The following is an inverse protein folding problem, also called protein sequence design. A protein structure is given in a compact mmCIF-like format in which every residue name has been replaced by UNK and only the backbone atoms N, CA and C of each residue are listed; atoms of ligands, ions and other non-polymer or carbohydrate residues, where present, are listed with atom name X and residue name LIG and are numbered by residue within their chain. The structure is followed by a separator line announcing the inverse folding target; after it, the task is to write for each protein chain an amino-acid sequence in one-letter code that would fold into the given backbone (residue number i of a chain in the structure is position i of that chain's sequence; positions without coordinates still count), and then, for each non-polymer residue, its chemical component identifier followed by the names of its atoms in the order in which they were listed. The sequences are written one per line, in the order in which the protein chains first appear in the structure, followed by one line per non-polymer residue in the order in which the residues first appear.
data_IF_001197877875
#
_entry.id   IF_001197877875
#
_cell.length_a   1.000
_cell.length_b   1.000
_cell.length_c   1.000
_cell.angle_alpha   90.00
_cell.angle_beta   90.00
_cell.angle_gamma   90.00
#
_symmetry.space_group_name_H-M   'P 1'
#
loop_
_entity.id
_entity.type
_entity.pdbx_description
1 polymer ?
#
# COMPACT_ATOMS: atom_id res chain seq x y z
N UNK A 1 8.99 -30.12 60.30
CA UNK A 1 8.55 -28.97 60.09
C UNK A 1 8.26 -29.10 58.62
N UNK A 2 7.08 -28.15 58.66
CA UNK A 2 6.39 -27.79 57.38
C UNK A 2 7.05 -26.45 57.01
N UNK A 3 7.65 -26.44 55.49
CA UNK A 3 7.72 -25.42 54.67
C UNK A 3 7.25 -24.73 54.21
N UNK A 4 6.47 -23.44 54.88
CA UNK A 4 5.22 -22.95 54.30
C UNK A 4 6.20 -21.82 53.26
N UNK A 5 5.82 -22.32 51.94
CA UNK A 5 6.63 -21.74 51.07
C UNK A 5 5.45 -20.25 50.77
N UNK A 6 6.30 -19.37 50.53
CA UNK A 6 5.72 -17.84 50.67
C UNK A 6 4.72 -17.79 49.37
N UNK A 7 3.81 -16.96 48.90
CA UNK A 7 3.53 -16.48 47.61
C UNK A 7 4.29 -15.59 47.05
N UNK A 8 5.00 -15.04 47.67
CA UNK A 8 6.55 -14.12 47.05
C UNK A 8 7.69 -15.44 46.07
N UNK A 9 7.37 -16.53 47.10
CA UNK A 9 8.13 -17.49 46.59
C UNK A 9 7.50 -18.02 45.03
N UNK A 10 6.06 -18.50 45.14
CA UNK A 10 5.46 -18.98 44.45
C UNK A 10 5.70 -17.69 43.22
N UNK A 11 5.69 -16.86 43.03
CA UNK A 11 5.80 -16.04 41.98
C UNK A 11 7.14 -15.84 41.15
N UNK A 12 8.27 -15.72 42.08
CA UNK A 12 9.32 -16.12 41.93
C UNK A 12 9.08 -16.67 40.77
N UNK A 13 9.22 -18.26 41.03
CA UNK A 13 9.00 -19.95 40.86
C UNK A 13 8.44 -19.65 39.11
N UNK A 14 7.35 -19.18 38.98
CA UNK A 14 6.68 -18.43 37.71
C UNK A 14 7.05 -17.63 36.84
N UNK A 15 7.97 -16.45 37.53
CA UNK A 15 8.65 -15.87 36.51
C UNK A 15 9.88 -16.26 36.20
N UNK A 16 10.88 -17.30 36.79
CA UNK A 16 11.70 -18.14 36.23
C UNK A 16 11.16 -18.80 35.23
N UNK A 17 10.52 -19.11 35.14
CA UNK A 17 9.91 -20.45 33.98
C UNK A 17 9.75 -19.64 33.19
N UNK A 18 9.23 -18.91 31.77
CA UNK A 18 9.01 -18.51 30.51
C UNK A 18 8.42 -19.74 29.95
N UNK A 19 7.34 -20.30 30.38
CA UNK A 19 6.77 -21.34 28.95
C UNK A 19 5.95 -20.67 28.03
N UNK A 20 6.94 -19.92 27.54
CA UNK A 20 6.58 -19.62 26.29
C UNK A 20 6.96 -20.84 25.23
N UNK A 21 6.25 -21.26 24.36
CA UNK A 21 6.54 -22.41 23.71
C UNK A 21 6.95 -21.32 22.91
N UNK A 22 8.67 -21.55 22.28
CA UNK A 22 9.44 -20.87 21.67
C UNK A 22 8.74 -21.37 20.08
N UNK A 23 8.06 -20.61 19.71
CA UNK A 23 7.53 -20.96 18.25
C UNK A 23 8.63 -20.15 17.30
N UNK A 24 9.14 -21.07 16.99
CA UNK A 24 10.70 -20.59 16.35
C UNK A 24 9.95 -20.69 14.96
N UNK A 25 9.72 -19.00 14.51
CA UNK A 25 9.30 -18.32 13.58
C UNK A 25 11.00 -18.47 12.85
N UNK A 26 10.46 -19.27 12.47
CA UNK A 26 11.80 -19.66 11.32
C UNK A 26 11.51 -18.68 10.03
N UNK A 27 12.67 -17.96 10.06
CA UNK A 27 12.13 -16.63 8.84
C UNK A 27 12.19 -17.65 7.52
N UNK A 28 10.96 -17.70 7.10
CA UNK A 28 10.39 -17.97 5.92
C UNK A 28 11.19 -17.17 5.51
N UNK A 29 12.71 -16.79 4.76
CA UNK A 29 13.29 -16.85 3.55
C UNK A 29 12.30 -17.22 2.38
N UNK A 30 11.16 -16.46 1.99
CA UNK A 30 11.08 -16.38 0.70
C UNK A 30 11.95 -16.73 -0.28
N UNK A 31 12.28 -17.52 -0.92
CA UNK A 31 12.99 -18.23 -2.18
C UNK A 31 13.12 -16.81 -2.59
N UNK A 32 14.13 -15.96 -2.78
CA UNK A 32 14.50 -14.59 -3.76
C UNK A 32 14.17 -15.60 -4.87
N UNK A 33 13.12 -15.13 -5.49
CA UNK A 33 12.60 -15.82 -6.88
C UNK A 33 13.25 -14.69 -7.67
N UNK A 34 13.67 -14.95 -8.50
CA UNK A 34 14.45 -13.93 -9.84
C UNK A 34 13.45 -12.87 -9.67
N UNK A 35 14.49 -11.70 -10.14
CA UNK A 35 13.48 -10.30 -9.84
C UNK A 35 12.96 -10.09 -11.15
N UNK A 36 11.56 -10.62 -10.80
CA UNK A 36 10.42 -10.54 -11.80
C UNK A 36 11.28 -9.32 -12.67
N UNK A 37 11.09 -9.55 -13.81
CA UNK A 37 11.51 -8.04 -14.71
C UNK A 37 10.10 -6.80 -14.45
N UNK A 38 11.05 -5.58 -13.79
CA UNK A 38 9.79 -5.07 -13.45
C UNK A 38 9.25 -4.47 -14.88
N UNK A 39 8.02 -4.69 -15.05
CA UNK A 39 7.33 -3.95 -16.22
C UNK A 39 7.79 -2.22 -16.29
N UNK A 40 7.93 -2.19 -17.36
CA UNK A 40 8.28 -0.70 -18.21
C UNK A 40 7.27 0.36 -17.37
N UNK A 41 5.76 -0.37 -17.49
CA UNK A 41 5.26 0.72 -16.85
C UNK A 41 5.37 1.01 -15.35
N UNK A 42 5.90 0.25 -14.24
CA UNK A 42 6.38 0.67 -12.98
C UNK A 42 7.35 1.32 -12.88
N UNK A 43 8.20 1.69 -14.02
CA UNK A 43 9.37 2.57 -14.05
C UNK A 43 8.35 3.64 -14.14
N UNK A 44 7.60 4.12 -15.29
CA UNK A 44 6.93 5.49 -15.82
C UNK A 44 6.11 5.87 -14.47
N UNK A 45 5.75 4.69 -13.62
CA UNK A 45 4.76 4.91 -12.43
C UNK A 45 5.48 5.99 -11.54
N UNK A 46 7.03 5.90 -11.61
CA UNK A 46 7.83 5.62 -10.58
C UNK A 46 8.60 7.41 -10.91
N UNK A 47 8.56 7.42 -11.99
CA UNK A 47 9.01 8.91 -12.74
C UNK A 47 8.32 9.97 -12.45
N UNK A 48 7.07 9.39 -12.55
CA UNK A 48 5.96 10.76 -12.67
C UNK A 48 5.70 11.21 -11.36
N UNK A 49 6.54 12.28 -11.24
CA UNK A 49 6.43 13.76 -10.31
C UNK A 49 4.76 14.24 -9.73
N UNK A 50 4.63 13.93 -8.56
CA UNK A 50 3.21 14.75 -8.59
C UNK A 50 3.33 15.37 -6.73
N UNK A 51 5.09 15.90 -6.52
CA UNK A 51 5.01 16.55 -5.24
C UNK A 51 4.82 17.88 -5.50
N UNK A 52 4.90 19.00 -6.77
CA UNK A 52 3.93 19.86 -7.06
C UNK A 52 2.82 20.39 -6.92
N UNK A 53 1.54 18.97 -6.85
CA UNK A 53 0.45 19.44 -7.13
C UNK A 53 -0.54 19.01 -5.88
N UNK A 54 -1.12 20.56 -5.71
CA UNK A 54 -1.63 20.99 -4.59
C UNK A 54 -2.73 20.57 -4.30
N UNK A 55 -3.69 19.70 -5.26
CA UNK A 55 -4.86 19.19 -5.51
C UNK A 55 -5.27 18.16 -4.86
N UNK A 56 -5.90 17.70 -3.90
CA UNK A 56 -6.17 16.86 -3.61
C UNK A 56 -7.35 16.11 -3.65
N UNK A 57 -7.15 14.67 -4.36
CA UNK A 57 -8.31 14.01 -5.18
C UNK A 57 -8.39 12.87 -4.18
N UNK A 58 -9.77 12.83 -3.00
CA UNK A 58 -10.16 11.77 -2.62
C UNK A 58 -11.20 10.63 -3.74
N UNK A 59 -10.61 10.07 -3.94
CA UNK A 59 -11.55 8.90 -5.00
C UNK A 59 -11.91 8.02 -3.66
N UNK A 60 -13.31 7.43 -4.43
CA UNK A 60 -14.06 5.99 -4.05
C UNK A 60 -13.93 5.26 -5.24
N UNK A 61 -13.69 4.31 -4.61
CA UNK A 61 -13.40 2.71 -5.18
C UNK A 61 -13.83 1.62 -4.77
N UNK A 62 -14.20 0.55 -5.47
CA UNK A 62 -14.93 -0.60 -4.65
C UNK A 62 -13.69 -1.61 -4.32
N UNK A 63 -14.31 -2.13 -3.26
CA UNK A 63 -13.66 -2.91 -2.59
C UNK A 63 -12.20 -3.92 -3.14
N UNK A 64 -12.56 -4.55 -4.61
CA UNK A 64 -11.75 -4.99 -5.23
C UNK A 64 -10.88 -4.67 -5.72
N UNK A 65 -11.14 -3.35 -6.42
CA UNK A 65 -10.23 -2.31 -6.93
C UNK A 65 -9.22 -1.84 -5.69
N UNK A 66 -9.80 -1.45 -4.76
CA UNK A 66 -8.72 -0.78 -3.27
C UNK A 66 -8.24 -1.88 -2.39
N UNK A 67 -8.56 -3.20 -2.68
CA UNK A 67 -7.23 -4.09 -2.61
C UNK A 67 -6.33 -4.36 -3.42
N UNK A 68 -6.41 -4.86 -4.60
CA UNK A 68 -5.56 -4.58 -5.88
C UNK A 68 -4.58 -3.21 -5.60
N UNK A 69 -5.32 -1.94 -5.59
CA UNK A 69 -3.97 -0.75 -5.57
C UNK A 69 -3.23 -0.52 -4.07
N UNK A 70 -3.68 -1.62 -3.32
CA UNK A 70 -3.07 -1.76 -1.91
C UNK A 70 -2.01 -2.84 -2.28
N UNK A 71 -2.30 -4.15 -2.35
CA UNK A 71 -1.30 -5.27 -3.24
C UNK A 71 -0.06 -4.62 -4.22
N UNK A 72 -0.52 -3.54 -5.18
CA UNK A 72 0.43 -3.27 -6.02
C UNK A 72 1.25 -2.34 -5.21
N UNK A 73 1.04 -1.34 -4.05
CA UNK A 73 1.63 -0.31 -3.43
C UNK A 73 2.16 -1.26 -2.88
N UNK A 74 2.19 -2.49 -1.82
CA UNK A 74 3.16 -3.33 -1.07
C UNK A 74 4.38 -3.93 -1.89
N UNK A 75 3.61 -3.98 -3.34
CA UNK A 75 4.77 -5.15 -4.40
C UNK A 75 5.57 -3.98 -4.99
N UNK A 76 5.33 -3.25 -5.44
CA UNK A 76 6.42 -2.28 -6.07
C UNK A 76 6.66 -1.03 -5.57
N UNK A 77 5.93 -0.84 -4.60
CA UNK A 77 6.48 0.97 -3.84
C UNK A 77 5.72 2.33 -4.64
N UNK A 78 4.93 1.98 -5.78
CA UNK A 78 4.39 3.03 -6.14
C UNK A 78 3.17 3.74 -4.95
N UNK A 79 3.08 4.78 -5.00
CA UNK A 79 2.22 5.75 -4.60
C UNK A 79 1.11 5.28 -4.72
N UNK A 80 -0.45 5.34 -4.00
CA UNK A 80 -1.63 5.59 -4.79
C UNK A 80 -2.09 6.65 -5.48
N UNK A 81 -1.68 7.95 -5.03
CA UNK A 81 -1.85 8.97 -5.55
C UNK A 81 -1.00 9.48 -7.21
N UNK A 82 0.29 8.58 -7.74
CA UNK A 82 0.73 8.51 -8.50
C UNK A 82 -0.23 7.43 -9.68
N UNK A 83 -0.44 6.57 -9.22
CA UNK A 83 -1.05 5.80 -9.32
C UNK A 83 -2.47 5.98 -10.31
N UNK A 84 -3.26 7.09 -9.75
CA UNK A 84 -4.17 7.59 -9.51
C UNK A 84 -4.20 9.11 -10.72
N UNK A 85 -3.27 9.75 -10.39
CA UNK A 85 -2.72 10.68 -11.35
C UNK A 85 -2.19 9.99 -12.48
N UNK A 86 -1.44 9.18 -13.07
CA UNK A 86 -1.00 8.31 -13.93
C UNK A 86 -2.46 8.12 -15.13
N UNK A 87 -3.41 7.14 -14.20
CA UNK A 87 -4.58 6.35 -14.49
C UNK A 87 -5.18 7.75 -15.36
N UNK A 88 -5.49 8.46 -14.82
CA UNK A 88 -6.15 9.79 -15.28
C UNK A 88 -5.42 10.83 -16.44
N UNK A 89 -4.03 10.79 -16.19
CA UNK A 89 -3.62 10.95 -17.36
C UNK A 89 -3.66 10.49 -18.76
N UNK A 90 -3.55 9.65 -18.42
CA UNK A 90 -3.53 7.97 -19.84
C UNK A 90 -4.70 8.02 -20.35
N UNK A 91 -6.41 7.80 -19.29
CA UNK A 91 -7.68 8.00 -20.00
C UNK A 91 -7.97 9.30 -20.69
N UNK A 92 -6.67 10.55 -20.48
CA UNK A 92 -7.79 11.69 -21.22
C UNK A 92 -6.18 11.65 -22.80
N UNK A 93 -5.22 10.80 -22.66
CA UNK A 93 -4.86 11.07 -23.96
C UNK A 93 -4.87 9.88 -24.70
N UNK A 94 -5.55 8.52 -24.24
CA UNK A 94 -6.18 7.49 -24.82
C UNK A 94 -7.55 8.00 -25.56
N UNK A 95 -8.20 8.65 -24.91
CA UNK A 95 -9.60 9.58 -25.47
C UNK A 95 -9.35 11.10 -25.76
N UNK A 96 -8.99 11.55 -26.63
CA UNK A 96 -8.73 13.19 -26.71
C UNK A 96 -10.33 13.43 -27.03
N UNK A 97 -11.33 12.70 -27.41
CA UNK A 97 -12.77 13.48 -27.51
C UNK A 97 -13.25 14.06 -26.41
N UNK A 98 -12.36 13.45 -25.05
CA UNK A 98 -13.15 14.24 -23.53
C UNK A 98 -12.36 15.75 -23.50
N UNK A 99 -11.30 15.71 -24.44
CA UNK A 99 -10.92 17.18 -24.19
C UNK A 99 -11.49 17.93 -25.39
N UNK A 100 -12.40 17.52 -26.33
CA UNK A 100 -13.11 18.16 -26.81
C UNK A 100 -14.41 18.65 -26.70
N UNK A 101 -14.96 17.76 -25.73
CA UNK A 101 -16.42 17.61 -24.94
C UNK A 101 -16.21 18.41 -24.21
N UNK A 102 -14.99 18.97 -23.42
CA UNK A 102 -14.51 19.84 -21.89
C UNK A 102 -14.66 21.28 -22.83
N UNK A 103 -13.71 21.28 -24.23
CA UNK A 103 -13.57 22.47 -24.58
C UNK A 103 -15.52 23.04 -24.93
N UNK A 104 -16.03 22.47 -25.58
CA UNK A 104 -17.45 22.61 -26.51
C UNK A 104 -18.16 22.73 -25.08
N UNK A 105 -18.17 22.40 -23.87
CA UNK A 105 -18.92 22.83 -22.86
C UNK A 105 -18.46 24.15 -21.86
N UNK A 106 -17.25 24.63 -22.22
CA UNK A 106 -17.01 25.51 -21.96
C UNK A 106 -16.86 26.32 -22.49
N UNK A 107 -17.08 27.26 -23.72
CA UNK A 107 -17.24 27.67 -24.95
C UNK A 107 -18.72 28.04 -24.67
N UNK A 108 -19.75 26.94 -24.03
CA UNK A 108 -20.82 27.64 -23.61
C UNK A 108 -21.45 28.69 -22.50
N UNK A 109 -20.13 28.09 -21.93
CA UNK A 109 -20.24 28.89 -20.24
C UNK A 109 -19.26 30.15 -20.24
N UNK A 110 -20.28 31.32 -21.35
CA UNK A 110 -20.12 32.75 -21.45
C UNK A 110 -20.84 33.21 -19.65
N UNK A 111 -20.20 33.68 -18.97
CA UNK A 111 -20.69 34.13 -17.59
C UNK A 111 -21.41 35.26 -17.78
#
# INVERSE_FOLDING_TARGET
MSEIKTLADQLRSRMAKPDTPEKTLKPNRKKEGKPAEIPLIIDRLRELDVSSNKTLIHARVDEQTAQMIHHLKIATGVEVTRLICFSIRQLFEQYPELKTIIKNHLEKFEI
#
